data_IF_766136870804
#
_entry.id   IF_766136870804
#
_cell.length_a   1.000
_cell.length_b   1.000
_cell.length_c   1.000
_cell.angle_alpha   90.00
_cell.angle_beta   90.00
_cell.angle_gamma   90.00
#
_symmetry.space_group_name_H-M   'P 1'
#
loop_
_entity.id
_entity.type
_entity.pdbx_description
1 polymer ?
#
# COMPACT_ATOMS: atom_id res chain seq x y z
N UNK A 1 3.43 14.06 -9.83
CA UNK A 1 2.68 12.68 -8.98
C UNK A 1 2.68 12.32 -7.44
N UNK A 2 1.96 11.28 -7.35
CA UNK A 2 1.63 11.36 -5.35
C UNK A 2 1.42 10.01 -5.39
N UNK A 3 1.90 9.32 -4.12
CA UNK A 3 1.88 8.36 -3.75
C UNK A 3 0.77 7.78 -2.95
N UNK A 4 -0.29 7.41 -2.38
CA UNK A 4 -1.54 6.90 -1.33
C UNK A 4 -1.24 5.53 -0.89
N UNK A 5 -1.34 5.18 -0.09
CA UNK A 5 -1.36 4.22 0.81
C UNK A 5 -2.44 4.13 2.00
N UNK A 6 -3.28 2.87 1.66
CA UNK A 6 -4.54 2.89 2.69
C UNK A 6 -4.37 1.71 3.21
N UNK A 7 -4.21 1.66 4.85
CA UNK A 7 -4.06 0.47 5.60
C UNK A 7 -5.14 -0.89 5.47
N UNK A 8 -5.11 -1.88 6.06
CA UNK A 8 -6.50 -2.73 6.33
C UNK A 8 -7.58 -1.97 7.45
N UNK A 9 -7.27 -1.58 7.81
CA UNK A 9 -8.60 -0.90 8.58
C UNK A 9 -9.32 0.31 7.45
N UNK A 10 -8.50 0.88 6.74
CA UNK A 10 -9.48 1.34 5.71
C UNK A 10 -9.92 1.23 4.43
N UNK A 11 -9.71 -0.08 4.25
CA UNK A 11 -10.32 -0.78 3.27
C UNK A 11 -11.36 -2.23 3.58
N UNK A 12 -11.77 -2.35 5.35
CA UNK A 12 -12.05 -2.98 5.93
C UNK A 12 -13.50 -3.76 5.21
N UNK A 13 -14.28 -2.73 4.57
CA UNK A 13 -15.73 -3.14 4.25
C UNK A 13 -16.18 -2.03 2.87
N UNK A 14 -17.39 -2.49 2.18
CA UNK A 14 -17.90 -1.54 1.27
C UNK A 14 -17.81 -0.29 1.84
N UNK A 15 -18.07 0.49 3.22
CA UNK A 15 -18.64 1.66 3.78
C UNK A 15 -16.83 2.37 3.42
N UNK A 16 -15.75 1.61 3.84
CA UNK A 16 -14.55 2.06 3.78
C UNK A 16 -14.07 2.12 2.80
N UNK A 17 -14.51 1.49 1.38
CA UNK A 17 -14.09 1.60 0.30
C UNK A 17 -14.26 2.84 -0.77
N UNK A 18 -16.12 2.53 -0.19
CA UNK A 18 -16.78 4.11 -0.82
C UNK A 18 -16.21 5.10 -0.13
N UNK A 19 -15.77 5.31 1.17
CA UNK A 19 -15.21 6.18 1.99
C UNK A 19 -13.38 6.77 0.86
N UNK A 20 -12.97 5.51 0.39
CA UNK A 20 -11.56 5.79 -0.27
C UNK A 20 -12.03 6.75 -1.67
N UNK A 21 -13.51 6.33 -2.49
CA UNK A 21 -13.45 6.86 -3.48
C UNK A 21 -14.01 8.38 -3.05
N UNK A 22 -14.58 8.82 -2.47
CA UNK A 22 -14.52 10.03 -2.06
C UNK A 22 -13.23 10.87 -1.49
N UNK A 23 -12.98 10.21 -0.58
CA UNK A 23 -11.62 11.02 -0.57
C UNK A 23 -10.34 10.96 -1.84
N UNK A 24 -10.97 10.50 -2.74
CA UNK A 24 -9.99 10.25 -4.10
C UNK A 24 -10.45 11.21 -5.09
N UNK A 25 -11.85 11.47 -5.09
CA UNK A 25 -12.16 12.40 -5.78
C UNK A 25 -11.71 13.92 -5.70
N UNK A 26 -10.94 14.09 -4.61
CA UNK A 26 -10.24 15.37 -4.93
C UNK A 26 -8.94 15.76 -5.42
N UNK A 27 -8.47 14.63 -6.50
CA UNK A 27 -7.35 13.96 -6.58
C UNK A 27 -7.19 13.80 -8.19
N UNK A 28 -8.32 13.98 -8.99
CA UNK A 28 -9.33 13.82 -10.05
C UNK A 28 -7.57 14.32 -11.29
N UNK A 29 -7.33 15.16 -10.92
CA UNK A 29 -6.36 16.06 -11.75
C UNK A 29 -5.33 15.34 -12.09
N UNK A 30 -4.43 14.79 -10.60
CA UNK A 30 -3.51 14.79 -10.18
C UNK A 30 -2.87 13.00 -10.72
N UNK A 31 -1.07 12.92 -11.13
CA UNK A 31 -1.20 11.74 -11.20
C UNK A 31 -0.78 10.74 -10.02
N UNK A 32 -1.71 9.88 -10.00
CA UNK A 32 -1.80 9.18 -8.37
C UNK A 32 -1.56 7.49 -8.53
N UNK A 33 -0.54 7.01 -7.59
CA UNK A 33 -0.54 5.90 -7.31
C UNK A 33 -1.25 5.40 -6.02
N UNK A 34 -2.38 4.57 -5.87
CA UNK A 34 -2.83 4.17 -5.12
C UNK A 34 -2.54 2.87 -4.45
N UNK A 35 -1.58 2.32 -3.04
CA UNK A 35 -1.41 1.09 -2.43
C UNK A 35 -2.24 1.09 -1.75
N UNK A 36 -2.46 -0.28 -1.90
CA UNK A 36 -3.69 -0.80 -0.80
C UNK A 36 -2.90 -1.81 0.00
N UNK A 37 -3.61 -2.36 1.40
CA UNK A 37 -2.95 -3.45 2.22
C UNK A 37 -3.98 -4.39 2.04
N UNK A 38 -4.02 -5.81 2.61
CA UNK A 38 -5.27 -6.47 2.22
C UNK A 38 -6.54 -6.25 3.19
N UNK A 39 -7.46 -6.56 2.76
CA UNK A 39 -8.84 -6.04 3.84
C UNK A 39 -9.41 -6.35 5.22
N UNK A 40 -9.16 -5.44 6.42
CA UNK A 40 -8.90 -5.87 7.91
C UNK A 40 -8.09 -6.52 8.06
N UNK A 41 -8.20 -7.97 8.74
CA UNK A 41 -7.36 -8.41 9.49
C UNK A 41 -7.66 -10.27 8.66
N UNK A 42 -7.39 -9.84 6.95
CA UNK A 42 -7.69 -10.92 6.50
C UNK A 42 -6.20 -11.22 5.88
N UNK A 43 -4.88 -10.68 5.84
CA UNK A 43 -3.58 -11.03 6.70
C UNK A 43 -3.59 -12.48 7.20
N UNK A 44 -4.24 -11.97 8.55
CA UNK A 44 -4.24 -13.10 9.81
C UNK A 44 -5.21 -14.16 9.63
N UNK A 45 -5.93 -13.85 8.51
CA UNK A 45 -6.88 -14.89 8.32
C UNK A 45 -6.28 -15.65 7.67
N UNK A 46 -5.62 -15.72 6.58
CA UNK A 46 -4.84 -16.53 5.75
C UNK A 46 -3.76 -17.22 6.32
N UNK A 47 -2.67 -16.62 7.39
CA UNK A 47 -1.80 -17.21 7.80
C UNK A 47 -2.67 -18.39 9.14
N UNK A 48 -3.57 -18.38 9.17
CA UNK A 48 -4.27 -19.70 9.67
C UNK A 48 -4.43 -20.61 8.59
N UNK A 49 -4.83 -19.99 7.14
CA UNK A 49 -4.99 -21.18 5.83
C UNK A 49 -3.58 -21.99 5.80
N UNK A 50 -2.71 -21.01 5.51
CA UNK A 50 -1.35 -21.43 5.75
C UNK A 50 -1.09 -22.35 7.11
N UNK A 51 -1.01 -22.24 8.08
CA UNK A 51 -0.59 -23.25 8.85
C UNK A 51 -1.79 -24.56 8.78
N UNK A 52 -3.02 -24.07 8.40
CA UNK A 52 -4.08 -25.59 8.37
C UNK A 52 -3.36 -26.40 7.08
N UNK A 53 -3.17 -26.02 5.82
CA UNK A 53 -2.82 -26.09 4.99
C UNK A 53 -1.39 -27.33 5.04
N UNK A 54 -0.17 -26.69 5.77
CA UNK A 54 0.99 -27.48 5.78
C UNK A 54 0.84 -27.99 7.02
N UNK A 55 -0.03 -28.42 7.81
CA UNK A 55 -0.50 -29.44 8.73
C UNK A 55 -1.26 -30.40 7.98
N UNK A 56 -1.35 -30.25 7.03
CA UNK A 56 -2.58 -31.41 6.36
C UNK A 56 -3.92 -31.18 7.19
N UNK A 57 -4.76 -30.43 7.59
CA UNK A 57 -5.54 -30.22 8.04
C UNK A 57 -6.70 -29.81 7.47
N UNK A 58 -7.82 -30.87 6.86
CA UNK A 58 -9.02 -30.33 5.93
C UNK A 58 -9.80 -29.17 6.62
N UNK A 59 -9.46 -28.38 7.44
CA UNK A 59 -10.10 -27.43 7.83
C UNK A 59 -9.34 -25.93 6.77
N UNK A 60 -8.38 -25.82 6.40
CA UNK A 60 -8.13 -25.07 5.33
C UNK A 60 -9.39 -24.27 4.57
N UNK A 61 -9.77 -25.34 3.74
CA UNK A 61 -10.56 -24.99 2.65
C UNK A 61 -11.80 -24.18 3.79
N UNK A 62 -12.20 -24.44 4.55
CA UNK A 62 -13.24 -23.72 6.11
C UNK A 62 -12.82 -22.46 5.99
N UNK A 63 -11.57 -22.61 6.44
CA UNK A 63 -10.61 -20.74 6.70
C UNK A 63 -10.69 -19.98 5.16
N UNK A 64 -10.60 -20.66 4.47
CA UNK A 64 -10.52 -20.21 2.94
C UNK A 64 -12.09 -19.52 2.60
N UNK A 65 -13.29 -20.59 2.85
CA UNK A 65 -13.82 -20.47 1.96
C UNK A 65 -14.67 -19.24 2.84
N UNK A 66 -14.32 -19.07 4.09
CA UNK A 66 -15.11 -17.82 4.79
C UNK A 66 -14.45 -16.59 4.69
N UNK A 67 -12.92 -16.42 4.39
CA UNK A 67 -12.10 -15.51 3.95
C UNK A 67 -12.86 -14.69 2.22
N UNK A 68 -13.11 -15.90 1.54
CA UNK A 68 -13.87 -15.16 -0.13
C UNK A 68 -15.55 -14.42 0.37
N UNK A 69 -16.04 -15.74 1.28
CA UNK A 69 -17.59 -14.60 1.18
C UNK A 69 -17.52 -13.79 2.02
N UNK A 70 -16.49 -12.99 3.37
CA UNK A 70 -15.98 -11.52 3.44
C UNK A 70 -15.87 -10.76 2.09
N UNK A 71 -15.08 -11.32 1.03
CA UNK A 71 -14.72 -10.21 0.20
C UNK A 71 -15.71 -10.33 -0.88
N UNK A 72 -16.78 -11.58 -1.41
CA UNK A 72 -17.98 -11.90 -2.34
C UNK A 72 -19.20 -10.55 -1.14
N UNK A 73 -19.44 -10.55 -0.19
CA UNK A 73 -20.65 -10.34 0.64
C UNK A 73 -19.69 -8.53 0.29
N UNK A 74 -18.96 -8.22 0.41
CA UNK A 74 -18.54 -6.70 0.27
C UNK A 74 -18.51 -6.11 -1.54
N UNK A 75 -18.05 -7.03 -2.18
CA UNK A 75 -18.45 -6.58 -3.28
C UNK A 75 -19.96 -6.65 -3.49
N UNK A 76 -20.63 -7.21 -3.19
CA UNK A 76 -22.13 -7.23 -3.13
C UNK A 76 -22.50 -5.91 -2.90
N UNK A 77 -21.87 -5.48 -1.68
CA UNK A 77 -22.71 -4.37 -1.16
C UNK A 77 -21.96 -3.40 -1.91
N UNK A 78 -20.69 -3.28 -2.60
CA UNK A 78 -20.43 -2.32 -3.66
C UNK A 78 -21.30 -2.06 -4.49
N UNK A 79 -22.19 -3.62 -5.37
CA UNK A 79 -22.27 -3.32 -6.94
C UNK A 79 -23.84 -4.25 -7.11
N UNK A 80 -24.16 -4.43 -5.90
CA UNK A 80 -25.39 -4.67 -5.70
C UNK A 80 -25.39 -6.05 -7.10
N UNK A 81 -25.89 -5.99 -8.11
CA UNK A 81 -25.83 -7.02 -8.93
C UNK A 81 -24.42 -7.50 -9.22
N UNK A 82 -24.30 -9.27 -9.58
CA UNK A 82 -23.17 -9.74 -10.15
C UNK A 82 -22.83 -8.96 -11.41
N UNK A 83 -21.33 -8.53 -10.86
CA UNK A 83 -20.27 -7.22 -12.08
C UNK A 83 -19.12 -8.37 -12.43
N UNK A 84 -18.58 -7.72 -13.70
CA UNK A 84 -17.17 -8.63 -13.68
C UNK A 84 -16.03 -8.65 -12.57
N UNK A 85 -16.14 -7.67 -11.67
CA UNK A 85 -15.41 -7.54 -10.56
C UNK A 85 -15.55 -8.68 -9.20
N UNK A 86 -16.97 -9.05 -9.43
CA UNK A 86 -17.24 -10.14 -8.55
C UNK A 86 -16.89 -11.35 -9.04
N UNK A 87 -16.78 -11.69 -10.62
CA UNK A 87 -16.60 -12.69 -10.93
C UNK A 87 -14.75 -12.72 -10.65
N UNK A 88 -14.19 -11.52 -10.80
CA UNK A 88 -12.78 -11.79 -10.91
C UNK A 88 -12.17 -11.83 -9.79
N UNK A 89 -12.80 -11.55 -8.70
CA UNK A 89 -12.51 -11.50 -6.96
C UNK A 89 -13.15 -12.92 -6.91
N UNK A 90 -14.20 -13.91 -7.38
CA UNK A 90 -14.59 -15.05 -7.41
C UNK A 90 -13.07 -15.93 -7.67
N UNK A 91 -13.25 -15.69 -9.10
CA UNK A 91 -11.96 -16.38 -9.51
C UNK A 91 -10.67 -16.69 -8.68
N UNK A 92 -10.04 -15.55 -8.44
CA UNK A 92 -9.00 -15.39 -7.58
C UNK A 92 -9.56 -16.22 -6.43
N UNK A 93 -9.90 -16.57 -5.69
CA UNK A 93 -10.27 -17.36 -4.55
C UNK A 93 -10.56 -18.87 -4.91
N UNK A 94 -11.03 -19.28 -6.05
CA UNK A 94 -11.27 -20.78 -7.12
C UNK A 94 -10.02 -21.09 -7.45
N UNK A 95 -9.06 -20.07 -7.96
CA UNK A 95 -7.81 -20.73 -7.73
C UNK A 95 -6.89 -20.86 -6.86
N UNK A 96 -7.01 -20.01 -5.91
CA UNK A 96 -6.21 -20.43 -4.21
C UNK A 96 -6.87 -22.01 -3.86
N UNK A 97 -7.80 -21.98 -4.19
CA UNK A 97 -8.67 -23.24 -3.73
C UNK A 97 -8.20 -24.88 -4.10
N UNK A 98 -8.17 -24.10 -5.53
CA UNK A 98 -7.38 -25.15 -6.33
C UNK A 98 -5.90 -25.56 -6.42
N UNK A 99 -5.39 -24.52 -5.39
CA UNK A 99 -3.94 -24.69 -5.27
C UNK A 99 -3.98 -25.58 -4.18
N UNK A 100 -4.94 -25.29 -2.59
CA UNK A 100 -5.06 -26.03 -1.72
C UNK A 100 -5.43 -27.45 -1.64
N UNK A 101 -6.00 -27.91 -2.80
CA UNK A 101 -6.79 -28.84 -2.75
C UNK A 101 -5.53 -30.21 -3.46
N UNK A 102 -4.22 -29.66 -3.10
CA UNK A 102 -3.01 -30.25 -4.60
C UNK A 102 -2.39 -30.51 -2.53
N UNK A 103 -1.89 -31.26 -2.20
CA UNK A 103 -0.53 -31.38 -1.21
C UNK A 103 0.26 -30.49 -1.56
N UNK A 104 0.59 -29.82 -0.27
CA UNK A 104 1.99 -28.44 -0.36
C UNK A 104 3.01 -29.06 -1.02
N UNK A 105 3.84 -27.91 -1.31
CA UNK A 105 5.29 -28.08 -2.29
C UNK A 105 5.95 -27.05 -1.89
N UNK A 106 7.03 -27.58 -1.48
CA UNK A 106 8.12 -26.10 -1.41
C UNK A 106 8.44 -26.01 -0.30
N UNK A 107 8.81 -25.33 0.06
CA UNK A 107 9.31 -24.58 1.28
C UNK A 107 8.22 -24.25 2.59
N UNK A 108 8.08 -23.77 3.62
CA UNK A 108 7.07 -23.10 4.07
C UNK A 108 6.85 -21.78 4.27
N UNK A 109 8.04 -20.84 3.79
CA UNK A 109 7.85 -19.15 3.10
C UNK A 109 7.27 -18.83 1.98
N UNK A 110 7.98 -19.95 1.20
CA UNK A 110 7.77 -19.79 -0.55
C UNK A 110 5.92 -20.25 -0.41
N UNK A 111 5.82 -21.02 0.39
CA UNK A 111 4.13 -21.30 0.89
C UNK A 111 3.16 -20.28 0.88
N UNK A 112 3.74 -19.55 2.62
CA UNK A 112 3.04 -18.33 3.06
C UNK A 112 3.44 -17.29 1.72
N UNK A 113 4.33 -16.83 1.31
CA UNK A 113 4.33 -16.02 0.57
C UNK A 113 2.96 -15.72 -0.88
N UNK A 114 3.32 -17.49 -1.63
CA UNK A 114 1.82 -17.59 -2.28
C UNK A 114 0.35 -17.70 -1.95
N UNK A 115 0.54 -17.97 -0.52
CA UNK A 115 -1.03 -17.60 -0.15
C UNK A 115 -1.69 -16.76 0.58
N UNK A 116 -0.34 -16.16 1.56
CA UNK A 116 -1.20 -14.44 2.25
C UNK A 116 -1.39 -13.30 1.49
N UNK A 117 -0.54 -13.37 -0.34
CA UNK A 117 -0.30 -12.23 -1.15
C UNK A 117 -1.75 -12.28 -1.58
N UNK A 118 -2.28 -13.11 -1.57
CA UNK A 118 -3.93 -13.11 -2.30
C UNK A 118 -4.75 -12.21 -1.74
N UNK A 119 -4.73 -11.76 -0.05
CA UNK A 119 -5.59 -10.83 0.43
C UNK A 119 -5.03 -9.24 0.00
N UNK A 120 -3.95 -9.01 -0.80
CA UNK A 120 -3.64 -7.65 -1.04
C UNK A 120 -4.31 -7.66 -2.66
N UNK A 121 -4.03 -9.03 -3.31
CA UNK A 121 -4.66 -8.62 -4.98
C UNK A 121 -6.13 -8.94 -4.81
N UNK A 122 -6.99 -9.78 -3.66
CA UNK A 122 -8.54 -9.73 -4.01
C UNK A 122 -9.02 -7.53 -3.63
N UNK A 123 -7.76 -7.14 -2.24
CA UNK A 123 -8.19 -6.00 -2.05
C UNK A 123 -8.19 -4.85 -3.01
N UNK A 124 -7.06 -4.61 -3.67
CA UNK A 124 -6.48 -4.00 -4.72
C UNK A 124 -7.51 -4.27 -5.95
N UNK A 125 -7.82 -5.47 -6.45
CA UNK A 125 -9.13 -5.67 -7.22
C UNK A 125 -10.31 -4.74 -7.76
N UNK A 126 -10.62 -5.43 -6.08
CA UNK A 126 -12.01 -4.46 -5.73
C UNK A 126 -12.31 -2.95 -5.73
N UNK A 127 -11.35 -2.41 -4.92
CA UNK A 127 -10.88 -0.95 -4.82
C UNK A 127 -10.98 -0.65 -6.64
N UNK A 128 -9.74 -1.11 -7.53
CA UNK A 128 -10.24 -0.65 -8.87
C UNK A 128 -11.00 -0.52 -9.16
N UNK A 129 -11.90 -1.75 -9.32
CA UNK A 129 -13.17 -1.81 -9.84
C UNK A 129 -13.93 -0.49 -9.67
N UNK A 130 -13.81 -0.89 -7.97
CA UNK A 130 -15.17 0.19 -7.15
C UNK A 130 -14.91 1.53 -7.84
N UNK A 131 -13.53 1.80 -7.87
CA UNK A 131 -13.40 3.68 -8.58
C UNK A 131 -13.57 3.81 -9.44
N UNK A 132 -13.33 2.39 -10.47
CA UNK A 132 -13.95 2.79 -12.26
C UNK A 132 -15.43 2.95 -12.08
N UNK A 133 -15.90 2.08 -11.35
CA UNK A 133 -17.63 1.86 -11.18
C UNK A 133 -18.09 3.44 -10.64
N UNK A 134 -17.48 4.40 -10.22
CA UNK A 134 -17.97 5.68 -9.42
C UNK A 134 -17.57 6.57 -10.41
N UNK A 135 -17.04 6.16 -11.72
CA UNK A 135 -16.20 7.40 -12.74
C UNK A 135 -15.13 8.05 -12.33
N UNK A 136 -14.09 6.89 -11.76
CA UNK A 136 -12.94 7.61 -11.29
C UNK A 136 -11.97 6.85 -12.22
N UNK A 137 -11.71 6.98 -13.87
CA UNK A 137 -10.65 5.98 -14.03
C UNK A 137 -9.19 5.45 -13.89
N UNK A 138 -9.15 4.35 -13.67
CA UNK A 138 -7.43 3.86 -13.19
C UNK A 138 -7.69 2.69 -13.52
N UNK A 139 -6.03 2.01 -13.81
CA UNK A 139 -5.76 0.88 -14.12
C UNK A 139 -5.17 0.00 -12.94
N UNK A 140 -5.80 -1.31 -12.50
CA UNK A 140 -4.73 -2.07 -11.79
C UNK A 140 -3.64 -2.41 -12.42
N UNK A 141 -3.06 -2.56 -11.73
CA UNK A 141 -1.06 -2.89 -11.52
C UNK A 141 -0.81 -3.70 -10.74
N UNK A 142 -0.09 -5.00 -11.70
CA UNK A 142 0.35 -6.08 -10.37
C UNK A 142 1.65 -5.32 -9.74
N UNK A 143 1.92 -5.29 -8.58
CA UNK A 143 3.03 -5.08 -7.73
C UNK A 143 3.78 -6.18 -8.30
N UNK A 144 3.83 -7.01 -8.46
CA UNK A 144 4.60 -8.18 -8.80
C UNK A 144 5.33 -8.33 -10.41
N UNK A 145 4.98 -7.15 -11.04
CA UNK A 145 5.54 -6.90 -12.40
C UNK A 145 6.36 -5.43 -11.71
N UNK A 146 6.12 -4.65 -10.58
CA UNK A 146 6.73 -3.70 -10.55
C UNK A 146 7.93 -3.75 -9.52
N UNK A 147 7.82 -4.50 -8.61
CA UNK A 147 8.79 -4.64 -7.19
C UNK A 147 9.11 -6.43 -7.84
N UNK A 148 10.60 -5.91 -8.18
CA UNK A 148 11.34 -7.14 -7.75
C UNK A 148 12.25 -7.12 -6.81
N UNK A 149 11.89 -8.76 -6.51
CA UNK A 149 12.76 -9.48 -5.50
C UNK A 149 13.51 -10.35 -5.62
N UNK A 150 15.01 -10.46 -5.08
CA UNK A 150 15.63 -11.84 -4.56
C UNK A 150 14.17 -13.17 -4.37
N UNK A 151 14.89 -14.44 -3.93
CA UNK A 151 14.18 -15.70 -3.71
C UNK A 151 14.18 -15.64 -1.99
N UNK A 152 14.35 -14.77 -1.16
CA UNK A 152 14.31 -14.43 0.33
C UNK A 152 12.81 -14.04 0.51
N UNK A 153 12.00 -15.20 0.65
CA UNK A 153 10.73 -15.31 0.86
C UNK A 153 10.19 -15.14 2.28
N UNK A 154 9.33 -14.01 2.63
CA UNK A 154 8.19 -13.28 3.98
C UNK A 154 9.40 -12.24 3.51
N UNK A 155 10.35 -11.73 3.36
CA UNK A 155 11.54 -10.71 3.27
C UNK A 155 12.34 -10.28 2.28
N UNK A 156 11.38 -10.36 0.82
CA UNK A 156 11.94 -10.01 -0.25
C UNK A 156 13.32 -9.29 0.16
N UNK A 157 14.56 -9.35 -0.81
CA UNK A 157 15.41 -7.86 -0.84
C UNK A 157 15.07 -7.57 -2.33
N UNK A 158 14.49 -6.04 -2.18
CA UNK A 158 14.22 -5.61 -3.33
C UNK A 158 15.61 -5.14 -4.59
N UNK A 159 15.24 -5.35 -5.39
CA UNK A 159 16.15 -5.39 -6.60
C UNK A 159 16.10 -4.42 -7.25
N UNK A 160 16.86 -2.91 -6.01
CA UNK A 160 15.99 -1.16 -6.49
C UNK A 160 16.24 -0.68 -8.48
N UNK A 161 17.57 -1.26 -9.03
CA UNK A 161 17.41 -0.72 -10.29
C UNK A 161 16.35 -1.29 -11.08
N UNK A 162 16.03 -2.68 -11.18
CA UNK A 162 15.25 -3.03 -12.14
C UNK A 162 13.66 -2.84 -11.88
N UNK A 163 13.43 -2.64 -10.40
CA UNK A 163 12.27 -2.15 -10.01
C UNK A 163 11.61 -0.83 -10.14
N UNK A 164 13.15 0.27 -9.86
CA UNK A 164 12.61 1.69 -10.42
C UNK A 164 12.26 1.66 -12.46
N UNK A 165 13.09 0.89 -12.79
CA UNK A 165 13.11 0.70 -13.96
C UNK A 165 11.30 0.11 -14.46
N UNK A 166 11.42 -0.82 -13.88
CA UNK A 166 9.52 -1.67 -14.35
C UNK A 166 8.64 -0.35 -13.55
N UNK A 167 8.66 -0.04 -12.28
CA UNK A 167 7.82 0.85 -12.08
C UNK A 167 7.38 2.41 -13.09
N UNK A 168 8.34 3.01 -13.22
CA UNK A 168 8.63 3.81 -14.03
C UNK A 168 7.98 3.51 -15.45
N UNK A 169 8.11 2.18 -16.15
CA UNK A 169 7.96 2.14 -17.30
C UNK A 169 6.59 1.62 -17.42
N UNK A 170 5.82 1.16 -16.01
CA UNK A 170 4.35 0.88 -16.28
C UNK A 170 3.38 2.29 -15.79
N UNK A 171 4.09 2.88 -15.30
CA UNK A 171 3.12 4.24 -15.21
C UNK A 171 3.72 5.22 -16.19
N UNK A 172 4.63 5.27 -17.04
CA UNK A 172 4.73 5.88 -18.26
C UNK A 172 3.73 4.96 -19.49
N UNK A 173 3.70 3.68 -19.85
CA UNK A 173 1.99 3.67 -20.21
C UNK A 173 1.00 3.42 -19.98
N UNK A 174 0.88 3.51 -18.67
CA UNK A 174 -0.48 4.36 -18.08
C UNK A 174 -1.00 5.40 -18.85
N UNK A 175 0.19 6.59 -18.45
CA UNK A 175 -0.21 7.98 -18.71
C UNK A 175 -0.24 8.35 -20.72
N UNK A 176 0.71 7.50 -21.50
CA UNK A 176 0.74 7.38 -22.46
C UNK A 176 -1.24 7.15 -23.07
N UNK A 177 -2.15 5.90 -22.06
CA UNK A 177 -3.16 5.85 -22.46
C UNK A 177 -4.13 6.80 -21.70
N UNK A 178 -3.73 7.91 -21.47
CA UNK A 178 -4.08 9.01 -20.98
C UNK A 178 -5.05 8.57 -19.36
N UNK A 179 -5.00 7.52 -18.99
CA UNK A 179 -4.80 7.25 -17.65
C UNK A 179 -4.50 7.76 -16.48
N UNK A 180 -4.60 8.43 -15.51
CA UNK A 180 -3.86 9.06 -14.58
C UNK A 180 -3.37 8.16 -12.92
N UNK A 181 -4.57 7.49 -12.81
CA UNK A 181 -4.31 6.73 -11.87
C UNK A 181 -3.99 5.66 -12.05
N UNK A 182 -3.00 4.72 -10.93
CA UNK A 182 -2.66 3.30 -11.05
C UNK A 182 -3.23 2.83 -9.32
N UNK A 183 -3.89 1.46 -9.37
CA UNK A 183 -4.63 0.52 -8.29
C UNK A 183 -3.14 -0.26 -8.27
N UNK A 184 -2.59 -0.68 -7.15
CA UNK A 184 -2.04 -1.70 -6.64
C UNK A 184 -1.45 -2.15 -5.20
N UNK A 185 -0.78 -3.16 -5.22
CA UNK A 185 -1.17 -4.24 -3.96
C UNK A 185 0.35 -3.27 -2.94
N UNK A 186 0.11 -3.28 -1.93
CA UNK A 186 1.12 -3.01 -0.86
C UNK A 186 2.02 -4.76 -0.91
N UNK A 187 2.63 -4.78 0.18
CA UNK A 187 3.88 -6.20 1.17
C UNK A 187 4.02 -6.81 -0.56
N UNK A 188 3.76 -7.27 -1.06
CA UNK A 188 3.81 -8.22 -2.47
C UNK A 188 5.27 -7.76 -3.64
N UNK A 189 5.86 -8.75 -3.97
CA UNK A 189 6.73 -8.53 -4.78
C UNK A 189 7.22 -9.76 -5.91
N UNK A 190 7.37 -9.42 -6.74
CA UNK A 190 7.81 -10.64 -7.75
C UNK A 190 9.65 -11.21 -7.95
N UNK A 191 9.74 -12.33 -7.97
CA UNK A 191 10.76 -13.17 -8.27
C UNK A 191 11.28 -12.77 -9.89
N UNK A 192 12.80 -13.12 -10.36
CA UNK A 192 12.69 -13.11 -11.88
C UNK A 192 11.75 -14.16 -12.56
N UNK A 193 11.65 -15.56 -11.75
CA UNK A 193 10.84 -16.84 -12.12
C UNK A 193 9.03 -16.29 -11.55
N UNK A 194 8.92 -14.98 -11.73
CA UNK A 194 7.58 -14.74 -11.36
C UNK A 194 6.87 -15.38 -10.33
N UNK A 195 7.15 -15.85 -9.22
CA UNK A 195 6.98 -16.65 -8.26
C UNK A 195 6.47 -15.25 -6.91
N UNK A 196 5.63 -15.58 -6.39
CA UNK A 196 5.45 -13.89 -5.42
C UNK A 196 6.21 -14.58 -4.13
N UNK A 197 6.53 -12.50 -3.85
CA UNK A 197 7.53 -12.82 -2.39
C UNK A 197 6.71 -12.13 -1.77
N UNK A 198 6.64 -11.73 -0.39
CA UNK A 198 6.42 -10.82 0.85
C UNK A 198 7.67 -9.56 1.44
N UNK A 199 7.67 -8.46 1.64
CA UNK A 199 8.60 -7.42 2.00
C UNK A 199 8.39 -7.72 3.25
N UNK A 200 7.98 -8.71 4.17
CA UNK A 200 7.81 -8.53 5.57
C UNK A 200 7.11 -7.65 6.12
N UNK A 201 7.07 -7.21 7.48
CA UNK A 201 6.38 -6.57 8.34
C UNK A 201 6.23 -4.78 7.51
N UNK A 202 5.16 -4.47 7.86
CA UNK A 202 4.57 -3.61 7.01
C UNK A 202 5.42 -2.99 5.96
N UNK A 203 5.34 -4.38 5.55
CA UNK A 203 5.59 -4.23 3.85
C UNK A 203 4.76 -3.23 2.71
N UNK A 204 3.40 -2.97 3.25
CA UNK A 204 2.71 -1.99 2.48
C UNK A 204 2.79 -0.79 2.27
N UNK A 205 3.32 -0.50 3.39
CA UNK A 205 4.10 0.97 3.67
C UNK A 205 5.28 1.04 3.08
N UNK A 206 6.13 0.29 2.99
CA UNK A 206 7.44 0.05 2.11
C UNK A 206 6.96 0.08 0.81
N UNK A 207 6.09 -0.82 0.40
CA UNK A 207 6.03 -0.68 -0.96
C UNK A 207 5.44 0.46 -1.55
N UNK A 208 5.06 1.38 -0.66
CA UNK A 208 4.37 2.84 -1.19
C UNK A 208 5.70 3.78 -1.12
N UNK A 209 6.84 3.38 -0.13
CA UNK A 209 7.94 4.51 -0.45
C UNK A 209 8.74 3.87 -1.54
N UNK A 210 9.05 3.14 -1.91
CA UNK A 210 9.95 2.20 -3.14
C UNK A 210 9.03 2.77 -4.26
N UNK A 211 7.46 3.01 -4.40
CA UNK A 211 6.95 3.61 -5.71
C UNK A 211 7.10 5.19 -5.61
N UNK A 212 7.44 5.26 -4.33
CA UNK A 212 7.49 7.37 -4.28
C UNK A 212 9.02 7.82 -4.49
N UNK A 213 9.72 6.56 -4.21
CA UNK A 213 11.73 7.01 -4.35
C UNK A 213 11.81 6.92 -6.19
N UNK A 214 11.35 5.93 -6.71
CA UNK A 214 11.07 4.92 -8.36
C UNK A 214 10.67 6.36 -8.86
N UNK A 215 9.38 7.07 -9.07
CA UNK A 215 8.74 8.00 -9.30
C UNK A 215 9.11 9.55 -8.71
N UNK A 216 10.28 9.94 -8.24
CA UNK A 216 10.26 11.17 -7.83
C UNK A 216 9.17 11.78 -7.18
N UNK A 217 8.44 11.10 -6.35
CA UNK A 217 6.82 11.52 -5.81
C UNK A 217 7.14 12.85 -5.56
N UNK A 218 6.20 13.75 -5.41
CA UNK A 218 5.80 14.86 -4.53
C UNK A 218 5.85 14.67 -3.22
N UNK A 219 4.40 13.72 -2.88
CA UNK A 219 4.77 13.72 -1.35
C UNK A 219 4.21 12.23 -1.88
N UNK A 220 4.66 11.70 -0.36
CA UNK A 220 3.18 9.93 -0.33
C UNK A 220 2.47 10.47 1.04
N UNK A 221 0.97 10.04 1.13
CA UNK A 221 0.62 10.01 1.84
C UNK A 221 0.18 8.12 2.45
N UNK A 222 -0.01 8.15 3.60
CA UNK A 222 -0.32 7.28 4.28
C UNK A 222 -1.87 7.09 5.61
N UNK A 223 -2.77 6.47 5.12
CA UNK A 223 -4.01 7.06 5.36
C UNK A 223 -4.43 5.42 6.35
N UNK A 224 -4.45 6.10 7.54
CA UNK A 224 -4.33 5.39 9.00
C UNK A 224 -5.91 5.68 9.60
N UNK A 225 -6.37 4.67 10.84
CA UNK A 225 -7.81 5.08 11.23
C UNK A 225 -7.52 5.98 12.64
N UNK A 226 -6.22 6.65 12.42
CA UNK A 226 -5.80 7.61 14.18
C UNK A 226 -5.62 8.58 13.08
N UNK A 227 -6.09 10.08 13.83
CA UNK A 227 -5.72 11.14 13.51
C UNK A 227 -4.59 12.08 13.59
N UNK A 228 -3.45 11.29 12.65
CA UNK A 228 -1.75 12.00 12.91
C UNK A 228 -1.45 10.86 13.79
N UNK A 229 -0.08 11.31 13.89
CA UNK A 229 0.82 10.85 15.03
C UNK A 229 0.68 11.56 16.34
N UNK A 230 0.92 11.10 17.32
CA UNK A 230 0.76 11.32 18.74
C UNK A 230 1.85 11.31 19.58
N UNK A 231 2.28 12.08 20.53
CA UNK A 231 3.34 12.03 21.38
C UNK A 231 3.31 10.35 22.14
N UNK A 232 1.92 9.62 22.31
CA UNK A 232 1.91 8.54 22.74
C UNK A 232 0.81 7.77 22.14
N UNK A 233 -0.10 6.50 22.49
CA UNK A 233 -1.30 5.96 22.24
C UNK A 233 -2.33 7.14 22.78
N UNK A 234 -3.06 7.86 21.73
CA UNK A 234 -4.18 8.17 22.87
C UNK A 234 -4.94 8.16 23.37
N UNK A 235 -5.39 6.00 22.86
CA UNK A 235 -6.45 5.68 23.62
C UNK A 235 -5.46 5.27 24.99
N UNK A 236 -4.16 4.92 25.16
CA UNK A 236 -3.40 4.80 26.48
C UNK A 236 -3.06 6.23 27.45
N UNK A 237 -3.22 6.79 26.60
CA UNK A 237 -2.70 8.31 27.11
C UNK A 237 -3.48 9.69 26.68
N UNK A 238 -4.45 9.56 27.33
CA UNK A 238 -5.66 10.81 27.04
C UNK A 238 -5.00 12.26 27.07
N UNK A 239 -3.64 12.47 27.18
CA UNK A 239 -2.68 13.80 27.30
C UNK A 239 -2.00 13.65 25.63
N UNK A 240 -1.66 12.61 25.47
CA UNK A 240 -1.14 12.46 24.44
C UNK A 240 -1.46 13.97 23.20
N UNK A 241 -0.23 14.75 22.58
CA UNK A 241 -0.53 15.43 22.44
C UNK A 241 -0.47 15.15 20.73
N UNK A 242 -0.86 15.68 19.74
CA UNK A 242 -0.88 15.48 18.23
C UNK A 242 0.46 15.90 17.81
N UNK A 243 1.40 15.11 16.82
CA UNK A 243 2.65 15.81 16.28
C UNK A 243 2.27 16.15 15.02
N UNK A 244 2.15 17.84 14.72
CA UNK A 244 2.22 18.16 14.02
C UNK A 244 3.41 18.48 12.65
N UNK A 245 4.11 17.63 12.68
CA UNK A 245 5.24 18.03 12.10
C UNK A 245 6.45 17.41 12.83
N UNK A 246 7.10 16.13 11.95
CA UNK A 246 8.07 15.46 12.54
C UNK A 246 9.28 15.21 11.48
N UNK A 247 10.45 15.58 12.04
CA UNK A 247 11.68 14.58 11.32
C UNK A 247 11.28 13.32 11.09
N UNK A 248 12.12 13.04 10.03
CA UNK A 248 12.64 11.64 9.12
C UNK A 248 13.20 10.77 10.89
N UNK A 249 14.07 11.78 11.04
CA UNK A 249 14.56 10.72 12.76
C UNK A 249 14.40 10.37 13.63
N UNK A 250 13.52 11.49 13.86
CA UNK A 250 12.65 11.48 15.02
C UNK A 250 11.69 10.91 15.29
N UNK A 251 10.71 10.37 13.75
CA UNK A 251 9.92 9.33 12.88
C UNK A 251 10.60 7.81 13.58
N UNK A 252 11.88 7.91 13.07
CA UNK A 252 12.35 6.59 13.02
C UNK A 252 12.75 5.97 14.50
N UNK A 253 13.37 6.69 14.76
CA UNK A 253 13.59 6.77 16.30
C UNK A 253 12.93 6.35 17.59
N UNK A 254 11.75 7.11 17.53
CA UNK A 254 10.30 6.72 18.02
C UNK A 254 9.19 5.87 17.63
N UNK A 255 9.46 4.81 16.73
CA UNK A 255 8.69 3.74 16.46
C UNK A 255 7.45 4.79 15.17
N UNK A 256 7.64 4.84 14.97
CA UNK A 256 6.19 6.32 14.66
C UNK A 256 6.49 5.95 12.55
N UNK A 257 7.56 5.55 12.14
CA UNK A 257 7.54 5.41 10.88
C UNK A 257 8.58 4.16 10.27
N UNK A 258 7.86 2.77 9.96
CA UNK A 258 9.11 1.68 9.63
C UNK A 258 8.89 0.92 8.33
N UNK A 259 9.24 1.94 7.91
CA UNK A 259 9.94 0.65 6.66
C UNK A 259 11.41 0.46 6.69
N UNK A 260 11.48 -0.45 6.20
CA UNK A 260 13.09 -0.58 6.61
C UNK A 260 13.83 -0.18 5.81
N UNK A 261 14.60 0.61 6.57
CA UNK A 261 15.57 2.58 6.44
C UNK A 261 16.41 1.71 5.54
N UNK A 262 16.63 1.45 4.09
CA UNK A 262 17.93 1.10 2.98
C UNK A 262 18.88 2.69 3.62
N UNK A 263 20.04 2.19 4.26
CA UNK A 263 21.19 2.20 4.49
C UNK A 263 21.99 1.79 3.53
N UNK A 264 22.52 2.45 2.65
CA UNK A 264 23.82 1.86 1.65
C UNK A 264 25.11 1.62 2.73
N UNK A 265 24.87 1.10 3.05
CA UNK A 265 26.66 0.39 3.85
C UNK A 265 26.96 -0.52 3.40
N UNK A 266 26.91 -1.13 2.26
CA UNK A 266 27.09 -2.65 1.85
C UNK A 266 27.51 -2.83 0.19
N UNK A 267 27.18 -1.37 -0.71
CA UNK A 267 27.33 -1.66 -2.07
C UNK A 267 28.39 -0.47 -2.50
N UNK A 268 29.71 -1.14 -2.57
CA UNK A 268 30.46 -0.15 -2.99
C UNK A 268 30.84 0.44 -4.47
N UNK A 269 29.46 -0.05 -5.02
CA UNK A 269 29.62 -0.32 -6.51
C UNK A 269 28.26 0.73 -7.06
N UNK A 270 27.74 1.22 -6.56
CA UNK A 270 26.66 1.97 -7.04
C UNK A 270 27.07 3.63 -6.86
N UNK A 271 27.06 4.10 -8.17
CA UNK A 271 27.02 5.10 -8.44
C UNK A 271 26.42 5.89 -8.09
N UNK A 272 26.45 7.15 -7.38
CA UNK A 272 25.99 8.74 -7.07
C UNK A 272 24.17 8.52 -7.67
N UNK A 273 23.31 7.80 -7.46
CA UNK A 273 21.87 7.73 -7.67
C UNK A 273 21.44 9.02 -6.79
N UNK A 274 20.52 10.25 -7.82
CA UNK A 274 20.05 11.02 -7.03
C UNK A 274 18.91 11.08 -6.18
N UNK A 275 19.25 10.98 -4.71
CA UNK A 275 17.94 10.37 -3.57
C UNK A 275 17.47 11.79 -3.39
N UNK A 276 15.74 11.24 -3.75
CA UNK A 276 14.55 12.43 -3.57
C UNK A 276 14.42 12.40 -2.59
N UNK A 277 14.04 13.48 -2.08
CA UNK A 277 12.96 13.76 -0.94
C UNK A 277 11.59 13.11 -1.04
N UNK A 278 11.01 12.24 -0.19
CA UNK A 278 10.04 11.55 -0.49
C UNK A 278 9.40 12.31 1.26
N UNK A 279 8.29 13.09 1.35
CA UNK A 279 7.81 13.45 2.46
C UNK A 279 6.72 12.18 3.06
N UNK A 280 6.58 11.55 4.12
CA UNK A 280 5.55 10.71 4.06
C UNK A 280 4.26 11.15 5.02
N UNK A 281 3.00 12.05 4.60
CA UNK A 281 2.11 12.70 5.48
C UNK A 281 1.01 11.22 5.91
N UNK A 282 0.67 11.57 7.39
CA UNK A 282 -0.40 10.39 7.94
C UNK A 282 -1.71 11.82 7.49
N UNK A 283 -2.96 11.07 7.09
CA UNK A 283 -3.86 11.00 7.04
C UNK A 283 -5.02 10.42 7.66
N UNK A 284 -6.19 10.50 8.39
CA UNK A 284 -7.07 9.76 8.77
C UNK A 284 -8.29 9.61 7.83
N UNK A 285 -8.96 8.18 7.30
CA UNK A 285 -10.13 7.95 7.27
C UNK A 285 -11.44 7.83 8.12
N UNK A 286 -11.58 9.37 8.43
CA UNK A 286 -12.69 9.04 9.68
C UNK A 286 -14.22 8.35 9.38
N UNK A 287 -14.53 7.83 10.45
CA UNK A 287 -16.13 6.90 10.00
C UNK A 287 -17.03 7.86 10.93
N UNK A 288 -17.07 8.45 10.17
CA UNK A 288 -18.52 9.53 10.70
C UNK A 288 -19.53 10.33 9.71
N UNK A 289 -21.13 10.45 9.60
CA UNK A 289 -21.43 11.14 8.51
C UNK A 289 -21.66 12.96 9.49
N UNK A 290 -20.92 13.90 8.47
CA UNK A 290 -21.53 15.25 8.52
C UNK A 290 -20.76 16.15 7.67
N UNK A 291 -21.61 16.79 7.17
CA UNK A 291 -21.54 17.64 5.93
C UNK A 291 -20.38 18.42 5.77
N UNK A 292 -19.48 18.82 4.14
CA UNK A 292 -19.09 19.77 4.04
C UNK A 292 -17.31 19.81 4.00
N UNK A 293 -17.16 20.09 2.64
CA UNK A 293 -15.51 20.80 2.15
C UNK A 293 -14.40 20.54 2.09
N UNK A 294 -13.79 19.19 1.49
CA UNK A 294 -12.34 19.46 1.02
C UNK A 294 -11.82 20.71 0.82
N UNK A 295 -10.51 20.84 1.34
CA UNK A 295 -9.95 21.95 0.98
C UNK A 295 -9.56 22.13 -1.36
N UNK A 296 -10.15 23.10 -2.04
CA UNK A 296 -9.25 23.07 -3.26
C UNK A 296 -8.34 23.37 -3.26
N UNK A 297 -8.07 22.92 -4.44
CA UNK A 297 -6.60 23.17 -5.10
C UNK A 297 -6.04 24.40 -5.07
N UNK A 298 -5.00 25.41 -4.62
CA UNK A 298 -4.89 26.54 -4.66
C UNK A 298 -4.58 27.53 -3.63
N UNK A 299 -5.05 27.29 -2.15
CA UNK A 299 -4.66 27.65 -1.00
C UNK A 299 -3.17 27.61 -1.00
N UNK A 300 -1.91 28.71 -1.43
CA UNK A 300 -0.87 29.02 -1.08
C UNK A 300 -0.54 29.46 0.11
N UNK A 301 -1.42 28.74 1.15
CA UNK A 301 -0.54 29.17 2.19
C UNK A 301 0.26 27.65 2.76
N UNK A 302 1.41 28.45 3.04
CA UNK A 302 2.65 27.84 3.41
C UNK A 302 3.44 26.88 2.48
N UNK A 303 4.06 27.48 1.27
CA UNK A 303 4.82 26.97 0.86
C UNK A 303 6.26 27.73 0.58
N UNK A 304 6.10 28.76 1.34
CA UNK A 304 7.03 29.96 1.26
C UNK A 304 7.81 29.69 2.54
N UNK A 305 8.61 28.86 3.29
CA UNK A 305 9.66 28.30 4.32
C UNK A 305 10.21 27.47 4.39
N UNK A 306 10.46 26.74 2.87
CA UNK A 306 11.88 26.32 2.55
C UNK A 306 13.19 26.85 3.09
N UNK A 307 14.07 26.60 4.05
CA UNK A 307 15.22 27.87 4.27
C UNK A 307 16.25 27.49 3.09
N UNK A 308 17.37 28.66 2.41
CA UNK A 308 17.54 28.61 1.88
C UNK A 308 18.78 27.42 1.58
N UNK A 309 19.15 27.26 0.81
CA UNK A 309 19.84 26.25 0.03
C UNK A 309 21.69 26.36 1.47
N UNK A 310 22.16 26.16 2.18
CA UNK A 310 22.87 26.14 2.78
C UNK A 310 24.03 25.50 1.38
N UNK A 311 25.15 26.69 1.02
CA UNK A 311 26.24 25.93 0.31
C UNK A 311 27.25 24.99 1.40
N UNK A 312 27.45 24.20 1.07
CA UNK A 312 28.35 23.09 2.01
C UNK A 312 28.52 21.90 1.59
N UNK A 313 29.97 21.59 0.97
CA UNK A 313 29.72 20.31 0.76
C UNK A 313 29.66 19.36 2.05
N UNK A 314 29.29 18.33 1.30
CA UNK A 314 30.22 16.51 2.11
C UNK A 314 28.71 16.37 3.22
N UNK A 315 27.86 15.40 2.48
CA UNK A 315 26.84 14.42 3.28
C UNK A 315 25.67 14.59 3.28
N UNK A 316 24.80 14.26 1.82
CA UNK A 316 23.12 14.44 1.80
C UNK A 316 22.43 13.42 2.32
N UNK A 317 21.68 13.68 3.82
CA UNK A 317 21.22 13.04 3.80
C UNK A 317 19.86 13.27 3.59
N UNK A 318 19.50 11.75 3.20
CA UNK A 318 18.02 11.72 2.32
C UNK A 318 16.72 13.45 3.93
N UNK A 319 15.90 14.01 3.74
CA UNK A 319 14.98 14.82 4.71
C UNK A 319 13.72 14.67 4.18
N UNK A 320 13.40 13.34 4.85
CA UNK A 320 11.91 13.42 5.12
C UNK A 320 11.32 14.01 6.26
N UNK A 321 10.21 14.49 5.46
CA UNK A 321 9.10 15.17 6.97
C UNK A 321 8.16 14.59 6.94
N UNK A 322 7.26 14.03 7.92
CA UNK A 322 6.36 13.46 8.12
C UNK A 322 5.18 14.86 8.57
N UNK A 323 4.43 14.96 8.02
CA UNK A 323 3.24 16.13 7.88
C UNK A 323 2.08 14.90 8.97
N UNK A 324 1.27 15.67 9.49
CA UNK A 324 0.14 15.07 9.95
C UNK A 324 -1.65 16.04 9.59
N UNK A 325 -1.99 16.13 8.65
CA UNK A 325 -2.86 17.16 8.30
C UNK A 325 -4.54 16.44 8.89
N UNK A 326 -5.28 16.87 9.71
CA UNK A 326 -7.01 16.64 10.09
C UNK A 326 -7.32 17.01 8.80
N UNK A 327 -8.41 16.67 8.03
CA UNK A 327 -9.58 16.94 7.10
C UNK A 327 -10.04 17.27 8.22
N UNK A 328 -10.21 19.18 8.59
CA UNK A 328 -11.13 19.70 9.06
C UNK A 328 -11.37 21.06 8.07
#
# INVERSE_FOLDING_TARGET
MIVFKFGGASINDANSIKNIGRILQNYTDELLVVVVSAMGKTTNELEAVVKAYLQQNDTHNNLLNAIAAKHLITAQNLFGATNTATDQLAQIFVDLQNQLNKPPRGNTDFIYDSIVSVGEIAASVLLSAWLNHCGLPNQWLDARDCILTDNHYREGNVQWQPTCQAIVQQITNLDNKGVKWAVTQGFIGGTPEHLTTTLGREGSDYTAAIFANALDAQYMAVWKDVAGIYSGDPRIVPTAVKINNLSYREAVGNDLLWGKSYTPQNDKTATKQKNSVVCALVFTAYRGRHPYTYPKPGSTAAYNSLPPKPNTTNAVYPRFFVYCRTLS
#
